data_IF_819261472932
#
_entry.id   IF_819261472932
#
_cell.length_a   1.000
_cell.length_b   1.000
_cell.length_c   1.000
_cell.angle_alpha   90.00
_cell.angle_beta   90.00
_cell.angle_gamma   90.00
#
_symmetry.space_group_name_H-M   'P 1'
#
loop_
_entity.id
_entity.type
_entity.pdbx_description
1 polymer ?
#
# COMPACT_ATOMS: atom_id res chain seq x y z
N UNK A 1 18.80 9.73 8.53
CA UNK A 1 17.89 9.08 7.13
C UNK A 1 16.80 9.37 7.91
N UNK A 2 15.89 10.03 7.04
CA UNK A 2 14.54 10.44 7.76
C UNK A 2 14.32 8.65 7.95
N UNK A 3 13.08 8.91 8.84
CA UNK A 3 12.64 7.26 9.43
C UNK A 3 11.21 6.86 8.99
N UNK A 4 10.97 5.68 9.26
CA UNK A 4 9.39 5.28 8.69
C UNK A 4 8.68 6.10 9.57
N UNK A 5 7.38 6.16 9.13
CA UNK A 5 6.05 7.12 9.74
C UNK A 5 5.16 7.97 9.29
N UNK A 6 4.79 9.09 9.62
CA UNK A 6 3.94 10.04 9.28
C UNK A 6 5.06 10.92 9.29
N UNK A 7 5.17 12.11 7.86
CA UNK A 7 5.71 12.81 7.83
C UNK A 7 5.48 14.13 9.36
N UNK A 8 6.60 14.79 9.30
CA UNK A 8 6.59 15.26 10.73
C UNK A 8 6.96 14.71 12.18
N UNK A 9 6.74 13.31 11.96
CA UNK A 9 6.48 12.38 13.07
C UNK A 9 7.69 11.48 13.49
N UNK A 10 7.61 11.17 14.96
CA UNK A 10 8.85 10.26 15.27
C UNK A 10 9.27 9.52 14.24
N UNK A 11 11.08 9.33 13.83
CA UNK A 11 11.32 8.14 13.10
C UNK A 11 10.89 6.63 13.62
N UNK A 12 10.75 5.57 12.98
CA UNK A 12 10.26 4.45 13.25
C UNK A 12 10.88 3.24 12.40
N UNK A 13 11.00 2.19 12.67
CA UNK A 13 11.16 1.20 11.93
C UNK A 13 10.14 1.26 10.98
N UNK A 14 10.25 0.52 9.81
CA UNK A 14 9.44 0.02 8.75
C UNK A 14 8.40 -0.76 8.99
N UNK A 15 8.67 -1.55 9.88
CA UNK A 15 7.82 -2.51 10.42
C UNK A 15 6.80 -2.54 11.38
N UNK A 16 7.45 -0.96 12.24
CA UNK A 16 6.34 -0.57 13.18
C UNK A 16 5.61 0.65 12.70
N UNK A 17 6.15 1.41 11.64
CA UNK A 17 5.62 2.24 10.94
C UNK A 17 4.32 1.80 10.13
N UNK A 18 4.76 0.38 9.58
CA UNK A 18 3.37 -0.30 8.84
C UNK A 18 2.04 -0.04 9.86
N UNK A 19 2.94 -0.84 11.11
CA UNK A 19 2.07 -1.32 12.38
C UNK A 19 1.11 -0.14 12.80
N UNK A 20 1.46 1.05 13.12
CA UNK A 20 0.61 2.04 13.72
C UNK A 20 0.30 2.40 12.60
N UNK A 21 0.26 2.66 11.38
CA UNK A 21 -0.15 3.06 10.19
C UNK A 21 -1.62 2.38 9.70
N UNK A 22 -1.26 1.06 9.97
CA UNK A 22 -2.41 0.03 9.91
C UNK A 22 -3.32 0.12 10.87
N UNK A 23 -3.16 -0.08 12.28
CA UNK A 23 -4.09 0.51 13.42
C UNK A 23 -5.17 2.02 13.09
N UNK A 24 -4.18 3.04 12.49
CA UNK A 24 -4.94 4.01 12.52
C UNK A 24 -5.93 4.01 11.21
N UNK A 25 -5.52 3.48 10.19
CA UNK A 25 -6.76 3.31 9.24
C UNK A 25 -7.47 1.59 8.50
N UNK A 26 -6.87 0.89 9.41
CA UNK A 26 -8.01 -0.19 9.25
C UNK A 26 -9.21 -0.13 9.88
N UNK A 27 -10.42 -0.34 9.75
CA UNK A 27 -11.33 -0.56 10.50
C UNK A 27 -11.30 -1.93 11.60
N UNK A 28 -11.50 -1.14 13.14
CA UNK A 28 -11.56 -2.47 14.12
C UNK A 28 -12.51 -3.37 13.61
N UNK A 29 -12.23 -4.46 14.54
CA UNK A 29 -12.74 -5.80 14.33
C UNK A 29 -12.13 -6.94 13.76
N UNK A 30 -12.54 -7.76 12.51
CA UNK A 30 -11.93 -8.95 11.77
C UNK A 30 -11.03 -8.47 10.97
N UNK A 31 -11.21 -7.31 10.50
CA UNK A 31 -10.47 -6.53 8.69
C UNK A 31 -8.89 -6.22 10.02
N UNK A 32 -9.01 -5.62 11.42
CA UNK A 32 -7.84 -5.24 11.50
C UNK A 32 -6.76 -6.45 12.47
N UNK A 33 -8.03 -7.19 12.73
CA UNK A 33 -7.14 -8.56 12.84
C UNK A 33 -6.37 -9.48 12.33
N UNK A 34 -6.80 -9.22 10.82
CA UNK A 34 -6.43 -9.86 9.62
C UNK A 34 -5.00 -9.32 9.49
N UNK A 35 -5.20 -8.15 9.25
CA UNK A 35 -4.18 -6.98 9.07
C UNK A 35 -2.90 -7.07 10.14
N UNK A 36 -3.27 -7.45 11.30
CA UNK A 36 -2.27 -7.64 12.15
C UNK A 36 -1.79 -9.08 12.02
N UNK A 37 -2.26 -9.94 11.54
CA UNK A 37 -2.05 -11.46 11.31
C UNK A 37 -1.07 -11.69 10.50
N UNK A 38 -1.64 -10.71 9.76
CA UNK A 38 -0.65 -10.45 8.03
C UNK A 38 1.06 -9.85 8.53
N UNK A 39 0.68 -8.78 9.34
CA UNK A 39 2.04 -8.62 9.93
C UNK A 39 2.58 -8.89 10.73
N UNK A 40 2.46 -9.86 11.39
CA UNK A 40 3.25 -10.63 12.21
C UNK A 40 3.61 -11.62 11.93
N UNK A 41 2.94 -12.28 10.57
CA UNK A 41 3.77 -13.73 10.17
C UNK A 41 4.32 -13.18 9.01
N UNK A 42 4.69 -11.56 8.56
CA UNK A 42 5.35 -11.22 7.41
C UNK A 42 6.32 -9.94 7.70
N UNK A 43 5.98 -9.81 9.03
CA UNK A 43 7.19 -8.38 9.53
C UNK A 43 8.32 -8.66 9.13
N UNK A 44 9.03 -9.87 9.03
CA UNK A 44 10.43 -9.82 8.83
C UNK A 44 10.47 -9.47 6.90
N UNK A 45 9.96 -9.91 6.06
CA UNK A 45 9.62 -9.21 4.94
C UNK A 45 10.27 -7.52 4.77
N UNK A 46 9.73 -7.09 5.85
CA UNK A 46 9.98 -5.55 6.30
C UNK A 46 11.05 -4.71 7.37
N UNK A 47 12.14 -5.95 7.16
CA UNK A 47 13.23 -5.63 8.10
C UNK A 47 14.65 -5.53 7.27
N UNK A 48 15.00 -4.35 7.28
CA UNK A 48 16.41 -4.67 6.36
C UNK A 48 16.43 -3.29 5.05
N UNK A 49 14.80 -2.90 5.37
CA UNK A 49 14.70 -1.60 3.89
C UNK A 49 15.94 -1.02 4.01
N UNK A 50 16.50 -0.01 2.82
CA UNK A 50 17.49 1.13 2.14
C UNK A 50 17.02 2.06 3.02
N UNK A 51 16.11 2.47 3.32
CA UNK A 51 15.20 3.73 4.18
C UNK A 51 13.94 4.21 3.42
N UNK A 52 13.38 5.26 4.32
CA UNK A 52 12.10 5.18 4.04
C UNK A 52 12.04 5.91 3.40
N UNK A 53 11.23 6.20 2.20
CA UNK A 53 10.70 7.18 0.73
C UNK A 53 9.73 8.09 1.33
N UNK A 54 8.78 9.13 0.70
CA UNK A 54 7.73 10.06 0.67
C UNK A 54 7.02 8.74 -0.52
N UNK A 55 5.99 7.92 0.29
CA UNK A 55 5.10 7.20 -0.72
C UNK A 55 3.89 8.18 -0.89
N UNK A 56 3.14 8.09 -2.01
CA UNK A 56 2.16 8.39 -1.66
C UNK A 56 1.14 8.12 -0.98
N UNK A 57 1.01 7.10 -1.20
CA UNK A 57 -0.72 6.01 -0.49
C UNK A 57 -1.55 6.02 -0.71
N UNK A 58 -1.73 6.67 -2.06
CA UNK A 58 -3.06 6.59 -2.49
C UNK A 58 -2.84 6.81 -4.31
N UNK A 59 -1.59 5.94 -4.48
CA UNK A 59 -0.97 6.30 -6.38
C UNK A 59 -2.46 5.58 -7.19
N UNK A 60 -2.89 6.15 -8.12
CA UNK A 60 -3.87 5.62 -9.11
C UNK A 60 -4.34 6.65 -10.38
N UNK A 61 -4.65 6.22 -11.17
CA UNK A 61 -4.82 6.88 -12.44
C UNK A 61 -5.63 7.91 -12.46
N UNK A 62 -5.99 8.24 -11.59
CA UNK A 62 -7.11 9.10 -11.18
C UNK A 62 -6.61 10.35 -10.59
N UNK A 63 -5.05 10.15 -9.89
CA UNK A 63 -4.36 11.18 -9.12
C UNK A 63 -3.22 11.14 -9.87
N UNK A 64 -3.07 10.97 -11.41
CA UNK A 64 -1.91 11.29 -12.47
C UNK A 64 -2.52 11.91 -12.99
N UNK A 65 -1.65 13.14 -13.55
CA UNK A 65 -2.42 13.98 -14.38
C UNK A 65 -1.31 14.19 -15.82
N UNK A 66 -1.39 13.95 -17.00
CA UNK A 66 -0.59 14.42 -17.72
C UNK A 66 -0.58 15.30 -18.65
N UNK A 67 0.06 15.71 -19.45
CA UNK A 67 0.06 16.54 -20.65
C UNK A 67 0.63 16.37 -22.03
N UNK A 68 0.21 16.93 -22.68
CA UNK A 68 0.83 16.94 -24.52
C UNK A 68 2.21 17.04 -24.38
N UNK A 69 2.97 16.10 -24.71
CA UNK A 69 4.50 16.31 -25.02
C UNK A 69 4.95 15.52 -26.57
N UNK A 70 4.98 16.73 -27.34
CA UNK A 70 5.40 16.15 -28.86
C UNK A 70 4.25 14.89 -29.15
N UNK A 71 4.65 13.66 -29.82
CA UNK A 71 3.73 12.87 -30.45
C UNK A 71 2.86 12.16 -29.14
N UNK A 72 3.73 12.16 -27.67
CA UNK A 72 3.36 11.58 -26.72
C UNK A 72 2.40 12.15 -25.31
N UNK A 73 2.83 11.90 -24.12
CA UNK A 73 2.48 12.25 -22.85
C UNK A 73 3.20 12.40 -22.05
N UNK A 74 3.31 13.52 -21.07
CA UNK A 74 4.25 13.56 -19.68
C UNK A 74 3.43 13.40 -18.87
N UNK A 75 4.04 13.37 -17.89
CA UNK A 75 4.05 13.73 -16.51
C UNK A 75 3.46 14.76 -16.21
N UNK A 76 2.20 15.48 -15.62
CA UNK A 76 2.33 17.12 -15.71
C UNK A 76 2.33 16.98 -14.20
N UNK A 77 1.81 16.38 -13.34
CA UNK A 77 1.55 16.30 -11.73
C UNK A 77 0.76 15.16 -11.04
N UNK A 78 0.96 15.07 -10.01
CA UNK A 78 0.49 13.94 -8.91
C UNK A 78 -0.40 14.61 -7.95
N UNK A 79 -1.32 14.02 -7.84
CA UNK A 79 -2.64 15.04 -7.42
C UNK A 79 -3.10 14.36 -5.37
N UNK A 80 -3.08 15.38 -4.49
CA UNK A 80 -4.08 14.39 -3.63
C UNK A 80 -3.31 13.61 -2.68
N UNK A 81 -2.06 14.35 -1.86
CA UNK A 81 -1.24 13.60 -0.66
C UNK A 81 -1.81 13.40 0.64
N UNK A 82 -3.01 13.70 0.70
CA UNK A 82 -3.51 13.70 1.91
C UNK A 82 -3.11 12.27 2.58
N UNK A 83 -3.03 11.39 2.04
CA UNK A 83 -2.59 10.00 2.61
C UNK A 83 -1.05 9.53 2.40
N UNK A 84 -0.23 11.01 1.65
CA UNK A 84 1.15 10.54 2.27
C UNK A 84 1.99 10.17 3.35
N UNK A 85 3.64 9.33 3.35
CA UNK A 85 3.50 9.14 4.68
C UNK A 85 5.39 8.50 4.15
N UNK A 86 6.18 8.49 4.99
CA UNK A 86 7.52 8.04 4.83
C UNK A 86 7.34 6.63 5.10
N UNK A 87 7.52 6.05 3.73
CA UNK A 87 6.96 4.87 3.79
C UNK A 87 8.32 3.76 2.75
N UNK A 88 7.90 2.74 2.42
CA UNK A 88 8.43 1.44 1.86
C UNK A 88 8.75 2.40 0.36
N UNK A 89 9.71 2.00 -0.53
CA UNK A 89 9.84 2.65 -1.94
C UNK A 89 8.83 1.75 -2.71
N UNK A 90 8.46 0.18 -2.58
CA UNK A 90 7.28 -0.43 -3.72
C UNK A 90 6.07 -0.04 -3.07
N UNK A 91 5.79 0.56 -1.97
CA UNK A 91 4.45 0.75 -1.75
C UNK A 91 3.61 1.01 -2.59
N UNK A 92 3.36 2.61 -3.23
CA UNK A 92 3.03 2.78 -4.36
C UNK A 92 2.60 2.04 -5.41
N UNK A 93 3.92 1.29 -6.00
CA UNK A 93 3.93 0.32 -7.44
C UNK A 93 3.05 -1.25 -6.90
N UNK A 94 2.71 -1.45 -5.15
CA UNK A 94 1.80 -2.49 -5.06
C UNK A 94 0.95 -1.81 -4.44
N UNK A 95 0.13 -0.47 -4.66
CA UNK A 95 -1.38 -0.51 -4.37
C UNK A 95 -1.54 0.20 -6.02
N UNK A 96 -0.57 0.58 -6.73
CA UNK A 96 -1.10 0.91 -8.12
C UNK A 96 -1.41 -0.60 -8.88
N UNK A 97 -0.62 -1.65 -8.78
CA UNK A 97 -1.18 -2.85 -9.30
C UNK A 97 -2.71 -3.28 -9.18
N UNK A 98 -3.40 -2.88 -8.40
CA UNK A 98 -4.76 -3.06 -7.70
C UNK A 98 -5.82 -2.47 -8.55
N UNK A 99 -5.24 -0.98 -8.96
CA UNK A 99 -6.30 0.04 -10.14
C UNK A 99 -6.24 -0.97 -11.76
N UNK A 100 -7.58 -0.81 -12.08
CA UNK A 100 -7.59 -0.15 -13.54
C UNK A 100 -6.56 0.86 -14.46
N UNK A 101 -5.58 -0.15 -15.54
CA UNK A 101 -5.08 0.93 -16.52
C UNK A 101 -4.50 1.67 -15.71
N UNK A 102 -3.65 0.78 -14.68
CA UNK A 102 -2.09 1.43 -13.94
C UNK A 102 -1.18 -0.22 -14.26
N UNK A 103 0.15 0.50 -14.20
CA UNK A 103 1.00 -0.47 -14.44
C UNK A 103 0.95 -2.18 -13.45
N UNK A 104 1.42 -2.81 -13.55
CA UNK A 104 1.55 -3.96 -13.41
C UNK A 104 0.34 -4.97 -12.69
N UNK A 105 0.29 -5.50 -11.57
CA UNK A 105 -0.67 -7.42 -11.57
C UNK A 105 -0.24 -7.75 -10.62
N UNK A 106 -1.98 -7.67 -9.38
CA UNK A 106 -1.61 -8.14 -8.57
C UNK A 106 -1.29 -9.81 -8.61
N UNK A 107 -0.90 -10.19 -9.53
CA UNK A 107 -0.72 -11.75 -9.39
C UNK A 107 0.75 -12.00 -10.06
N UNK A 108 1.25 -10.88 -9.92
CA UNK A 108 2.72 -10.82 -10.25
C UNK A 108 3.52 -10.37 -8.72
N UNK A 109 2.98 -9.98 -7.86
CA UNK A 109 3.19 -8.87 -6.73
C UNK A 109 4.19 -10.46 -5.55
N UNK A 110 5.77 -10.14 -5.23
CA UNK A 110 6.58 -10.64 -4.53
C UNK A 110 5.27 -10.82 -3.01
N UNK A 111 5.45 -11.74 -1.67
CA UNK A 111 5.03 -11.80 -0.88
C UNK A 111 5.05 -10.56 0.26
N UNK A 112 6.00 -9.26 -0.26
CA UNK A 112 6.02 -7.99 -0.04
C UNK A 112 5.44 -6.96 -0.27
N UNK A 113 5.10 -7.06 -1.15
CA UNK A 113 3.79 -6.34 -2.08
C UNK A 113 2.69 -6.54 -1.70
N UNK A 114 2.49 -8.18 -2.17
CA UNK A 114 1.33 -9.03 -1.75
C UNK A 114 0.59 -8.34 -0.27
N UNK A 115 1.48 -8.68 0.91
CA UNK A 115 0.94 -7.72 2.17
C UNK A 115 0.80 -6.72 2.12
N UNK A 116 1.36 -5.25 1.42
CA UNK A 116 1.00 -4.20 1.19
C UNK A 116 -0.33 -4.08 0.43
N UNK A 117 -0.65 -4.66 -0.41
CA UNK A 117 -1.72 -4.77 -1.24
C UNK A 117 -2.92 -5.31 0.13
N UNK A 118 -2.48 -6.49 0.68
CA UNK A 118 -3.70 -6.91 1.66
C UNK A 118 -4.10 -5.56 2.79
N UNK A 119 -2.58 -5.41 3.18
CA UNK A 119 -3.22 -4.12 4.26
C UNK A 119 -3.99 -3.04 3.50
N UNK A 120 -3.60 -2.88 2.37
CA UNK A 120 -4.78 -1.59 1.77
C UNK A 120 -6.17 -2.19 1.47
N UNK A 121 -6.26 -3.22 0.81
CA UNK A 121 -7.66 -3.66 0.85
C UNK A 121 -8.73 -3.83 2.02
N UNK A 122 -7.66 -4.10 3.58
CA UNK A 122 -8.07 -4.22 4.86
C UNK A 122 -8.99 -2.87 5.14
N UNK A 123 -8.35 -1.73 4.76
CA UNK A 123 -8.29 -0.51 5.06
C UNK A 123 -10.05 0.25 4.54
N UNK A 124 -10.55 -0.58 3.06
CA UNK A 124 -12.08 -0.18 3.18
C UNK A 124 -13.05 -1.10 3.39
N UNK A 125 -14.20 -0.59 3.87
CA UNK A 125 -15.11 -1.33 3.96
C UNK A 125 -15.96 -1.90 2.68
N UNK A 126 -16.27 -0.97 1.75
CA UNK A 126 -16.95 -1.48 0.39
C UNK A 126 -16.40 -1.08 -0.65
N UNK A 127 -15.28 -2.20 -1.53
CA UNK A 127 -14.59 -1.57 -2.57
C UNK A 127 -15.69 -2.49 -3.93
N UNK A 128 -16.86 -2.82 -3.69
CA UNK A 128 -17.58 -3.30 -4.78
C UNK A 128 -16.74 -4.71 -5.08
N UNK A 129 -17.27 -5.50 -5.88
CA UNK A 129 -17.12 -7.31 -6.11
C UNK A 129 -15.27 -7.13 -6.13
N UNK A 130 -14.87 -6.58 -7.25
CA UNK A 130 -13.16 -6.74 -7.71
C UNK A 130 -12.59 -6.80 -6.34
N UNK A 131 -12.47 -5.43 -5.45
CA UNK A 131 -12.08 -5.42 -4.90
C UNK A 131 -12.32 -6.66 -3.26
N UNK A 132 -13.48 -7.14 -3.09
CA UNK A 132 -13.81 -8.07 -2.63
C UNK A 132 -13.20 -9.47 -3.07
N UNK A 133 -12.74 -10.14 -4.66
CA UNK A 133 -11.97 -10.87 -5.41
C UNK A 133 -10.69 -10.87 -4.39
N UNK A 134 -10.27 -9.64 -4.65
CA UNK A 134 -8.48 -9.11 -4.60
C UNK A 134 -8.11 -9.51 -3.10
N UNK A 135 -9.20 -8.80 -2.30
CA UNK A 135 -8.95 -9.18 -0.83
C UNK A 135 -8.72 -10.64 -0.50
N UNK A 136 -9.65 -11.89 -0.74
CA UNK A 136 -9.79 -12.91 -0.70
C UNK A 136 -8.52 -14.14 -1.49
N UNK A 137 -8.41 -13.18 -2.27
CA UNK A 137 -7.62 -14.21 -3.11
C UNK A 137 -5.79 -13.45 -2.54
N UNK A 138 -5.55 -12.64 -2.37
CA UNK A 138 -4.58 -12.18 -0.94
C UNK A 138 -4.13 -12.45 0.19
N UNK A 139 -5.80 -12.45 0.94
CA UNK A 139 -5.68 -13.47 1.91
C UNK A 139 -5.58 -15.02 1.92
N UNK A 140 -6.03 -15.64 0.97
CA UNK A 140 -5.57 -17.18 0.76
C UNK A 140 -3.90 -17.36 0.18
N UNK A 141 -3.23 -16.31 -0.43
CA UNK A 141 -2.02 -16.24 -0.82
C UNK A 141 -1.26 -16.33 0.06
N UNK A 142 -1.51 -15.62 0.88
CA UNK A 142 -0.64 -14.87 2.36
C UNK A 142 -0.88 -16.17 3.82
N UNK A 143 -1.85 -16.88 3.64
CA UNK A 143 -2.39 -18.04 4.80
C UNK A 143 -3.07 -17.16 5.75
N UNK A 144 -3.99 -15.75 5.47
CA UNK A 144 -4.43 -15.35 6.82
C UNK A 144 -5.63 -15.59 6.22
N UNK A 145 -6.58 -15.55 7.76
CA UNK A 145 -8.02 -16.04 7.86
C UNK A 145 -8.35 -14.45 7.68
N UNK A 146 -9.45 -14.46 6.88
CA UNK A 146 -10.58 -13.13 7.29
C UNK A 146 -11.73 -13.54 7.82
#
# INVERSE_FOLDING_TARGET
>A
QPGFGDLGGPPATERDALLARTRARVPAGWRLGAAERALDRYGPLFDGSPGAVLVHGDLHHANVLVRPAGPGWALAAVLDWDSAWAGPADADGARAALWDSMPGSPADADDRAAVQQLLWCLEYPDGGARHRADTERLAARLGVPL
#
